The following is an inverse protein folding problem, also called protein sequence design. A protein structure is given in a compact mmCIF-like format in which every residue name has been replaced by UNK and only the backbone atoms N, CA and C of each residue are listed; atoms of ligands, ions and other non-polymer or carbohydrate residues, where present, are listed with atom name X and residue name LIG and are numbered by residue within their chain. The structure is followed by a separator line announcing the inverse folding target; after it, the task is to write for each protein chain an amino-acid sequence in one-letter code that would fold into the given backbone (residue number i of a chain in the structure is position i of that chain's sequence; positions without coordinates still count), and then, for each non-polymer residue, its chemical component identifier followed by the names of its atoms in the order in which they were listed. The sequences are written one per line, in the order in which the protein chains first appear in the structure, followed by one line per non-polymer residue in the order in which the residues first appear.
data_IF_115789029626
#
_entry.id   IF_115789029626
#
_cell.length_a   1.000
_cell.length_b   1.000
_cell.length_c   1.000
_cell.angle_alpha   90.00
_cell.angle_beta   90.00
_cell.angle_gamma   90.00
#
_symmetry.space_group_name_H-M   'P 1'
#
loop_
_entity.id
_entity.type
_entity.pdbx_description
1 polymer ?
#
# COMPACT_ATOMS: atom_id res chain seq x y z
N UNK A 1 10.76 -14.71 -14.47
CA UNK A 1 11.67 -13.96 -13.18
C UNK A 1 11.53 -12.37 -13.76
N UNK A 2 11.11 -11.62 -14.81
CA UNK A 2 10.85 -10.09 -15.13
C UNK A 2 9.72 -9.49 -13.99
N UNK A 3 8.51 -10.67 -13.85
CA UNK A 3 7.65 -10.38 -12.73
C UNK A 3 7.94 -9.95 -11.58
N UNK A 4 8.69 -10.65 -10.96
CA UNK A 4 9.26 -10.45 -9.38
C UNK A 4 9.65 -9.24 -9.25
N UNK A 5 10.78 -8.61 -10.10
CA UNK A 5 11.69 -6.91 -10.00
C UNK A 5 10.13 -6.47 -9.77
N UNK A 6 9.40 -6.39 -11.50
CA UNK A 6 8.12 -4.96 -11.07
C UNK A 6 7.54 -5.47 -10.02
N UNK A 7 7.08 -6.30 -9.35
CA UNK A 7 6.03 -5.98 -7.89
C UNK A 7 7.01 -5.66 -7.06
N UNK A 8 8.61 -5.99 -6.86
CA UNK A 8 9.25 -5.69 -5.96
C UNK A 8 9.69 -3.90 -5.72
N UNK A 9 9.46 -3.73 -6.78
CA UNK A 9 9.47 -2.09 -7.33
C UNK A 9 8.07 -1.32 -6.96
N UNK A 10 7.33 -1.92 -7.16
CA UNK A 10 5.94 -1.16 -6.60
C UNK A 10 5.83 -1.03 -4.94
N UNK A 11 6.26 -2.30 -4.33
CA UNK A 11 6.50 -2.48 -3.01
C UNK A 11 7.61 -1.58 -2.35
N UNK A 12 8.55 -1.28 -2.92
CA UNK A 12 9.89 -0.51 -2.51
C UNK A 12 9.09 1.29 -2.43
N UNK A 13 8.77 1.30 -3.85
CA UNK A 13 7.74 2.67 -3.92
C UNK A 13 6.65 3.16 -3.00
N UNK A 14 5.96 2.21 -2.67
CA UNK A 14 4.85 2.15 -1.64
C UNK A 14 5.54 2.56 -0.34
N UNK A 15 6.66 2.11 0.00
CA UNK A 15 7.47 1.89 1.36
C UNK A 15 8.03 3.12 1.45
N UNK A 16 8.88 3.80 0.38
CA UNK A 16 9.26 4.88 0.49
C UNK A 16 8.24 6.13 0.20
N UNK A 17 7.27 5.75 -0.44
CA UNK A 17 6.61 6.95 -0.24
C UNK A 17 5.53 6.89 1.11
N UNK A 18 5.29 6.13 1.91
CA UNK A 18 5.05 6.10 3.08
C UNK A 18 6.05 6.32 4.38
N UNK A 19 7.26 6.04 3.98
CA UNK A 19 8.41 6.79 4.71
C UNK A 19 8.18 8.70 4.43
N UNK A 20 8.42 8.99 3.30
CA UNK A 20 8.24 10.64 3.22
C UNK A 20 7.12 11.33 3.43
N UNK A 21 5.89 10.29 3.64
CA UNK A 21 4.64 11.06 4.14
C UNK A 21 4.52 11.12 5.72
N UNK A 22 5.37 10.04 6.55
CA UNK A 22 5.86 10.31 7.95
C UNK A 22 6.82 11.66 7.95
N UNK A 23 7.69 11.45 7.35
CA UNK A 23 8.72 12.72 7.74
C UNK A 23 8.17 13.84 7.31
N UNK A 24 7.49 14.07 6.27
CA UNK A 24 6.35 15.40 5.92
C UNK A 24 5.43 16.04 7.40
N UNK A 25 5.14 14.79 7.93
CA UNK A 25 4.02 15.12 8.72
C UNK A 25 4.63 15.30 10.23
N UNK A 26 5.98 15.01 10.39
CA UNK A 26 6.73 15.21 11.40
C UNK A 26 8.12 16.26 11.18
N UNK A 27 8.72 16.48 10.24
CA UNK A 27 9.42 17.75 10.11
C UNK A 27 8.79 18.67 9.28
N UNK A 28 8.56 18.76 7.88
CA UNK A 28 7.37 19.70 7.58
C UNK A 28 6.20 20.69 8.82
N UNK A 29 7.03 21.82 8.89
CA UNK A 29 6.10 22.32 10.13
C UNK A 29 4.56 22.74 9.39
N UNK A 30 3.74 23.13 10.16
CA UNK A 30 2.23 23.28 9.77
C UNK A 30 1.69 24.31 8.41
N UNK A 31 2.76 23.39 7.37
CA UNK A 31 2.74 24.30 5.93
C UNK A 31 1.35 23.17 5.41
N UNK A 32 0.11 23.82 4.51
CA UNK A 32 -1.12 23.21 4.33
C UNK A 32 -0.77 22.30 2.74
N UNK A 33 0.54 22.20 1.99
CA UNK A 33 1.33 21.49 1.52
C UNK A 33 1.53 20.07 1.96
N UNK A 34 2.20 20.25 3.08
CA UNK A 34 2.76 18.99 3.55
C UNK A 34 1.94 18.21 4.55
N UNK A 35 0.85 18.64 5.45
CA UNK A 35 -0.49 18.20 5.71
C UNK A 35 -1.03 17.60 4.16
N UNK A 36 -1.20 18.05 2.88
CA UNK A 36 -1.97 17.39 1.92
C UNK A 36 -0.89 15.90 1.22
N UNK A 37 -0.03 16.42 1.24
CA UNK A 37 1.05 15.33 0.72
C UNK A 37 0.96 13.90 1.93
N UNK A 38 0.76 14.01 3.09
CA UNK A 38 0.82 13.04 4.09
C UNK A 38 -0.22 12.80 4.09
N UNK A 39 -1.40 13.43 3.56
CA UNK A 39 -3.32 12.61 3.28
C UNK A 39 -3.00 11.87 2.48
N UNK A 40 -2.83 12.60 0.91
CA UNK A 40 -2.52 11.78 -0.04
C UNK A 40 -1.89 10.30 0.21
N UNK A 41 -0.17 10.58 0.65
CA UNK A 41 0.27 8.89 0.47
C UNK A 41 -0.25 7.81 1.34
N UNK A 42 -0.94 8.53 2.34
CA UNK A 42 -1.73 7.64 3.47
C UNK A 42 -3.04 7.20 3.23
N UNK A 43 -3.60 7.93 2.18
CA UNK A 43 -4.68 7.70 1.48
C UNK A 43 -4.41 6.23 0.20
N UNK A 44 -3.31 6.84 -0.66
CA UNK A 44 -2.99 5.67 -1.44
C UNK A 44 -2.76 4.83 -0.89
N UNK A 45 -2.07 4.74 0.50
CA UNK A 45 -1.51 3.37 1.22
C UNK A 45 -2.28 2.18 1.47
N UNK A 46 -3.40 3.43 2.33
CA UNK A 46 -4.71 2.68 2.75
C UNK A 46 -5.60 1.73 1.48
N UNK A 47 -5.78 2.59 0.46
CA UNK A 47 -6.37 1.71 -0.56
C UNK A 47 -5.41 0.78 -1.17
N UNK A 48 -4.29 0.52 -1.45
CA UNK A 48 -3.53 -0.48 -1.51
C UNK A 48 -3.30 -2.11 -0.27
N UNK A 49 -3.69 -1.52 0.52
CA UNK A 49 -3.64 -2.03 1.64
C UNK A 49 -4.95 -3.07 1.66
N UNK A 50 -6.24 -1.91 1.20
CA UNK A 50 -7.69 -2.64 1.49
C UNK A 50 -8.02 -3.52 0.24
N UNK A 51 -7.43 -3.23 -1.31
CA UNK A 51 -7.56 -3.70 -2.36
C UNK A 51 -6.49 -5.15 -2.29
N UNK A 52 -5.39 -5.16 -1.70
CA UNK A 52 -4.77 -6.47 -1.27
C UNK A 52 -5.61 -7.47 0.00
N UNK A 53 -6.29 -7.18 0.47
CA UNK A 53 -7.16 -7.83 1.76
C UNK A 53 -8.26 -8.42 1.04
N UNK A 54 -8.71 -7.58 -0.03
CA UNK A 54 -10.01 -8.20 -0.46
C UNK A 54 -9.67 -9.16 -1.33
N UNK A 55 -8.41 -8.92 -2.37
CA UNK A 55 -8.10 -10.15 -3.31
C UNK A 55 -7.75 -11.15 -2.59
N UNK A 56 -6.68 -11.20 -1.52
CA UNK A 56 -6.49 -12.24 -0.92
C UNK A 56 -7.43 -13.22 -0.12
N UNK A 57 -8.74 -12.16 0.55
CA UNK A 57 -9.65 -12.72 0.73
C UNK A 57 -10.93 -13.91 0.40
N UNK A 58 -10.52 -13.41 -1.13
CA UNK A 58 -10.98 -14.27 -2.08
C UNK A 58 -10.00 -15.20 -2.82
N UNK A 59 -9.13 -14.92 -2.58
CA UNK A 59 -8.10 -16.35 -3.08
C UNK A 59 -8.05 -17.44 -2.01
N UNK A 60 -8.32 -17.12 -0.85
CA UNK A 60 -8.73 -18.15 0.41
C UNK A 60 -9.87 -18.41 0.13
N UNK A 61 -10.99 -18.13 0.04
CA UNK A 61 -12.28 -18.64 -0.06
C UNK A 61 -12.02 -19.70 -1.36
N UNK A 62 -11.87 -19.42 -2.26
CA UNK A 62 -11.59 -20.31 -3.52
C UNK A 62 -10.39 -21.40 -2.97
N UNK A 63 -9.47 -21.98 -2.51
CA UNK A 63 -8.95 -23.02 -1.87
C UNK A 63 -9.51 -23.52 -1.26
N UNK A 64 -10.62 -23.10 -0.28
CA UNK A 64 -11.27 -23.62 0.94
C UNK A 64 -12.14 -24.66 0.08
N UNK A 65 -12.87 -23.79 -0.97
CA UNK A 65 -13.89 -24.64 -2.14
C UNK A 65 -12.98 -25.95 -3.04
N UNK A 66 -11.84 -26.19 -2.90
CA UNK A 66 -11.14 -26.99 -3.90
C UNK A 66 -10.35 -28.11 -3.20
N UNK A 67 -10.48 -27.68 -1.85
CA UNK A 67 -9.54 -28.75 -0.28
C UNK A 67 -10.69 -29.52 -0.30
N UNK A 68 -12.27 -29.21 -0.60
CA UNK A 68 -13.31 -29.71 0.09
C UNK A 68 -14.21 -30.66 -1.42
N UNK A 69 -13.29 -30.79 -2.77
CA UNK A 69 -13.85 -31.95 -3.60
C UNK A 69 -12.34 -32.70 -4.02
#
# INVERSE_FOLDING_TARGET
MLFKKKKEEMFIIGMFSLLIAILLGRFGGQYVLTDFLEGLLTGISLVMNLCFLVRYGKERRMNDKISQN
#
